data_IF_178570114526
#
_entry.id   IF_178570114526
#
_cell.length_a   1.000
_cell.length_b   1.000
_cell.length_c   1.000
_cell.angle_alpha   90.00
_cell.angle_beta   90.00
_cell.angle_gamma   90.00
#
_symmetry.space_group_name_H-M   'P 1'
#
loop_
_entity.id
_entity.type
_entity.pdbx_description
1 polymer ?
#
# COMPACT_ATOMS: atom_id res chain seq x y z
N UNK A 1 -25.39 -4.90 8.29
CA UNK A 1 -24.31 -5.12 6.85
C UNK A 1 -23.62 -3.85 6.53
N UNK A 2 -22.47 -4.63 5.77
CA UNK A 2 -21.46 -3.41 5.53
C UNK A 2 -22.31 -2.37 4.51
N UNK A 3 -21.67 -0.82 4.53
CA UNK A 3 -22.36 0.26 4.03
C UNK A 3 -21.77 0.22 2.59
N UNK A 4 -22.14 0.24 1.32
CA UNK A 4 -21.48 1.00 0.15
C UNK A 4 -21.11 2.12 0.09
N UNK A 5 -19.70 2.32 -0.92
CA UNK A 5 -19.64 3.27 -1.13
C UNK A 5 -20.29 3.88 -1.94
N UNK A 6 -20.09 5.22 -2.11
CA UNK A 6 -20.54 5.80 -3.32
C UNK A 6 -19.90 5.97 -4.68
N UNK A 7 -18.77 6.05 -4.48
CA UNK A 7 -17.24 5.85 -4.95
C UNK A 7 -16.16 5.03 -4.71
N UNK A 8 -15.86 4.14 -5.13
CA UNK A 8 -14.52 3.05 -4.54
C UNK A 8 -13.52 3.66 -4.25
N UNK A 9 -12.90 3.54 -3.30
CA UNK A 9 -11.83 3.76 -1.89
C UNK A 9 -10.68 3.10 -2.23
N UNK A 10 -9.65 2.85 -2.87
CA UNK A 10 -8.38 1.80 -2.96
C UNK A 10 -7.06 2.57 -2.62
N UNK A 11 -6.57 1.76 -1.82
CA UNK A 11 -5.61 2.19 -1.08
C UNK A 11 -3.84 1.27 -2.08
N UNK A 12 -2.94 2.61 -2.18
CA UNK A 12 -1.87 1.78 -3.01
C UNK A 12 -1.43 0.43 -1.69
N UNK A 13 -1.30 0.03 -1.28
CA UNK A 13 -1.08 -1.10 -0.64
C UNK A 13 -1.33 -2.65 -0.72
N UNK A 14 -3.24 -2.23 -1.15
CA UNK A 14 -4.06 -3.34 -1.76
C UNK A 14 -3.52 -3.79 -3.10
N UNK A 15 -3.53 -2.39 -4.38
CA UNK A 15 -3.21 -2.54 -4.98
C UNK A 15 -1.53 -3.32 -4.97
N UNK A 16 -0.56 -2.64 -4.49
CA UNK A 16 0.72 -3.31 -4.61
C UNK A 16 0.50 -5.18 -4.35
N UNK A 17 -0.13 -5.31 -3.62
CA UNK A 17 -0.48 -6.88 -2.92
C UNK A 17 -0.57 -7.70 -4.22
N UNK A 18 -2.31 -7.21 -5.15
CA UNK A 18 -2.80 -7.72 -5.87
C UNK A 18 -1.81 -7.48 -7.11
N UNK A 19 -0.72 -6.59 -7.63
CA UNK A 19 0.03 -6.40 -8.72
C UNK A 19 1.11 -7.34 -8.74
N UNK A 20 1.86 -7.43 -7.23
CA UNK A 20 2.97 -8.53 -7.02
C UNK A 20 2.47 -10.17 -7.03
N UNK A 21 1.23 -10.23 -6.82
CA UNK A 21 0.92 -11.83 -6.41
C UNK A 21 0.63 -12.28 -5.38
N UNK A 22 0.97 -11.28 -3.95
CA UNK A 22 1.16 -11.25 -2.70
C UNK A 22 -0.25 -11.71 -2.36
N UNK A 23 -1.68 -11.23 -2.67
CA UNK A 23 -2.66 -11.49 -2.11
C UNK A 23 -3.51 -12.02 -3.63
N UNK A 24 -3.81 -13.25 -3.75
CA UNK A 24 -4.85 -13.86 -4.95
C UNK A 24 -6.46 -13.38 -4.96
N UNK A 25 -6.86 -13.10 -3.87
CA UNK A 25 -8.57 -12.69 -3.61
C UNK A 25 -8.55 -11.35 -3.72
N UNK A 26 -8.59 -11.04 -5.36
CA UNK A 26 -9.28 -9.66 -5.66
C UNK A 26 -10.44 -9.19 -5.13
N UNK A 27 -11.44 -10.43 -4.68
CA UNK A 27 -12.64 -10.09 -4.03
C UNK A 27 -12.65 -9.06 -2.69
N UNK A 28 -11.90 -9.69 -1.90
CA UNK A 28 -11.22 -9.13 -0.57
C UNK A 28 -11.05 -7.67 -0.72
N UNK A 29 -9.92 -7.23 -1.74
CA UNK A 29 -9.72 -6.14 -1.93
C UNK A 29 -10.69 -5.38 -3.01
N UNK A 30 -11.57 -5.90 -3.65
CA UNK A 30 -12.94 -4.85 -4.11
C UNK A 30 -13.47 -4.75 -3.06
N UNK A 31 -14.14 -5.73 -1.84
CA UNK A 31 -15.00 -5.46 -0.95
C UNK A 31 -14.51 -4.58 -0.25
N UNK A 32 -13.03 -4.04 0.52
CA UNK A 32 -12.46 -3.02 0.90
C UNK A 32 -12.63 -2.22 0.62
N UNK A 33 -12.55 -1.74 -1.11
CA UNK A 33 -12.57 -0.58 -2.09
C UNK A 33 -14.01 -0.19 -2.01
N UNK A 34 -14.94 -0.50 -1.98
CA UNK A 34 -16.64 -0.63 -2.32
C UNK A 34 -17.46 -0.57 -1.06
N UNK A 35 -16.33 -0.90 0.11
CA UNK A 35 -17.50 -0.83 1.39
C UNK A 35 -16.78 0.55 2.42
N UNK A 36 -17.11 1.16 3.24
CA UNK A 36 -16.70 1.75 4.70
C UNK A 36 -16.12 1.11 5.10
N UNK A 37 -14.86 1.35 5.67
CA UNK A 37 -13.96 0.05 6.83
C UNK A 37 -14.40 0.28 8.30
N UNK A 38 -15.51 1.48 8.33
CA UNK A 38 -16.06 1.30 9.81
C UNK A 38 -17.68 0.73 9.76
N UNK A 39 -17.81 0.31 8.66
CA UNK A 39 -19.55 -0.22 8.76
C UNK A 39 -19.37 -1.83 8.83
N UNK A 40 -18.15 -2.67 8.99
CA UNK A 40 -18.17 -3.91 9.02
C UNK A 40 -16.97 -4.49 9.84
N UNK A 41 -17.43 -5.60 10.12
CA UNK A 41 -16.64 -6.46 11.78
C UNK A 41 -15.03 -6.78 10.94
N UNK A 42 -14.39 -6.33 11.79
CA UNK A 42 -12.82 -6.84 11.23
C UNK A 42 -12.23 -7.98 12.42
N UNK A 43 -11.60 -9.00 11.66
CA UNK A 43 -10.84 -9.78 12.91
C UNK A 43 -9.76 -9.10 13.40
N UNK A 44 -9.97 -9.11 14.39
CA UNK A 44 -8.57 -8.21 15.89
C UNK A 44 -7.09 -8.84 14.57
N UNK A 45 -6.22 -8.17 14.88
CA UNK A 45 -4.63 -8.44 14.36
C UNK A 45 -3.76 -8.72 15.50
N UNK A 46 -3.19 -9.82 15.90
CA UNK A 46 -2.42 -10.06 17.11
C UNK A 46 -1.06 -9.36 17.03
N UNK A 47 -0.45 -8.56 15.86
CA UNK A 47 0.33 -7.85 15.36
C UNK A 47 1.04 -6.85 16.89
N UNK A 48 2.06 -6.63 16.96
CA UNK A 48 2.93 -5.86 18.04
C UNK A 48 3.02 -4.56 17.32
N UNK A 49 2.10 -3.96 17.28
CA UNK A 49 1.96 -2.28 16.54
C UNK A 49 3.11 -1.12 17.22
N UNK A 50 3.34 -1.18 18.75
CA UNK A 50 4.00 -0.91 19.53
C UNK A 50 5.24 -0.72 18.98
N UNK A 51 5.78 -2.07 19.31
CA UNK A 51 7.76 -1.87 19.00
C UNK A 51 7.62 -1.96 17.59
N UNK A 52 7.28 -2.06 16.39
CA UNK A 52 7.30 -2.30 15.03
C UNK A 52 6.76 -0.50 14.90
N UNK A 53 6.49 0.08 15.51
CA UNK A 53 6.16 1.53 15.38
C UNK A 53 7.58 2.39 15.84
N UNK A 54 8.01 2.00 16.90
CA UNK A 54 9.33 2.62 17.54
C UNK A 54 10.45 1.95 16.44
N UNK A 55 10.54 1.43 15.74
CA UNK A 55 11.70 1.17 15.35
C UNK A 55 11.11 1.44 13.82
N UNK A 56 10.54 1.61 12.97
CA UNK A 56 9.89 2.44 11.97
C UNK A 56 10.11 3.43 12.19
N UNK A 57 9.77 4.55 13.23
CA UNK A 57 9.62 5.65 13.48
C UNK A 57 11.10 6.08 13.28
N UNK A 58 12.05 5.38 13.86
CA UNK A 58 13.50 5.70 14.34
C UNK A 58 14.07 5.67 12.74
N UNK A 59 14.05 4.87 11.84
CA UNK A 59 14.32 4.90 10.61
C UNK A 59 13.76 5.71 9.70
N UNK A 60 12.77 6.34 9.97
CA UNK A 60 11.67 7.44 9.41
C UNK A 60 12.73 8.56 9.25
N UNK A 61 12.81 9.07 10.86
CA UNK A 61 13.60 9.99 11.27
C UNK A 61 15.13 10.23 11.37
N UNK A 62 15.72 9.29 11.03
CA UNK A 62 17.59 8.62 10.14
C UNK A 62 17.28 9.51 8.74
N UNK A 63 16.30 8.44 8.00
CA UNK A 63 16.37 9.07 6.58
C UNK A 63 15.86 10.54 6.32
N UNK A 64 14.97 11.07 7.06
CA UNK A 64 14.81 12.57 7.29
C UNK A 64 15.75 13.26 7.41
N UNK A 65 16.72 13.16 8.49
CA UNK A 65 17.87 13.86 8.91
C UNK A 65 18.69 13.84 7.28
N UNK A 66 19.14 12.71 7.26
CA UNK A 66 20.22 12.42 6.09
C UNK A 66 19.74 13.12 4.85
N UNK A 67 17.85 13.19 4.05
CA UNK A 67 17.90 14.18 3.24
C UNK A 67 17.62 15.64 3.16
N UNK A 68 17.52 16.07 4.41
CA UNK A 68 17.55 17.17 4.73
C UNK A 68 19.18 17.94 5.08
N UNK A 69 20.10 17.28 5.44
CA UNK A 69 21.15 17.46 5.47
C UNK A 69 21.99 18.04 4.14
N UNK A 70 21.59 16.95 2.92
CA UNK A 70 22.09 17.65 1.56
C UNK A 70 21.38 18.64 1.05
N UNK A 71 20.24 19.68 1.56
CA UNK A 71 18.75 20.43 1.24
C UNK A 71 17.77 20.19 0.66
N UNK A 72 17.28 19.08 1.10
CA UNK A 72 15.89 18.47 0.61
C UNK A 72 15.08 18.85 1.44
N UNK A 73 13.61 19.28 0.94
CA UNK A 73 12.83 20.06 2.35
C UNK A 73 12.03 18.36 2.15
N UNK A 74 11.61 17.93 3.13
CA UNK A 74 11.29 16.38 3.68
C UNK A 74 10.00 16.66 4.19
N UNK A 75 8.71 15.91 3.86
CA UNK A 75 7.54 15.97 4.70
C UNK A 75 7.50 14.20 4.85
N UNK A 76 6.85 13.95 5.81
CA UNK A 76 6.53 12.56 6.87
C UNK A 76 5.16 12.64 6.79
N UNK A 77 5.20 10.46 6.89
CA UNK A 77 3.64 10.29 7.11
C UNK A 77 2.45 11.14 6.60
N UNK A 78 1.65 11.31 7.54
CA UNK A 78 0.37 11.95 7.38
C UNK A 78 0.55 13.68 6.04
N UNK A 79 1.25 13.97 6.42
CA UNK A 79 1.62 14.91 5.84
C UNK A 79 1.64 14.57 4.14
N UNK A 80 1.61 13.50 3.94
CA UNK A 80 2.49 12.77 2.65
C UNK A 80 1.11 12.18 2.72
N UNK A 81 -0.38 12.59 2.44
CA UNK A 81 -1.82 11.61 2.48
C UNK A 81 -1.80 12.23 0.45
N UNK A 82 -1.83 11.31 0.11
CA UNK A 82 -2.46 11.03 -1.72
C UNK A 82 -3.50 10.69 -1.63
N UNK A 83 -4.59 11.83 -2.68
CA UNK A 83 -5.31 11.06 -3.08
C UNK A 83 -5.62 11.87 -4.53
N UNK A 84 -5.52 10.44 -5.05
CA UNK A 84 -5.36 10.52 -6.84
C UNK A 84 -7.08 10.57 -7.34
N UNK A 85 -7.60 11.12 -7.56
CA UNK A 85 -9.12 10.92 -8.08
C UNK A 85 -9.14 10.59 -9.73
N UNK A 86 -9.20 9.36 -10.05
CA UNK A 86 -9.59 9.07 -11.44
C UNK A 86 -11.11 8.89 -11.39
N UNK A 87 -11.63 8.36 -13.10
CA UNK A 87 -12.78 7.96 -13.57
C UNK A 87 -13.80 7.15 -12.55
N UNK A 88 -13.07 6.14 -12.20
CA UNK A 88 -13.62 5.29 -11.69
C UNK A 88 -13.05 4.46 -9.95
N UNK A 89 -12.30 5.12 -9.81
CA UNK A 89 -11.98 5.21 -8.34
C UNK A 89 -11.23 6.60 -7.21
N UNK A 90 -11.03 6.39 -6.90
CA UNK A 90 -10.24 7.13 -5.73
C UNK A 90 -9.09 6.45 -5.15
N UNK A 91 -7.40 6.63 -5.64
CA UNK A 91 -6.26 5.98 -5.16
C UNK A 91 -5.99 6.74 -3.99
N UNK A 92 -5.48 5.85 -2.95
CA UNK A 92 -4.89 6.64 -1.85
C UNK A 92 -4.16 6.33 -0.94
N UNK A 93 -3.06 6.91 -0.70
CA UNK A 93 -2.04 6.29 0.39
C UNK A 93 -1.28 7.59 1.12
N UNK A 94 -0.49 6.95 1.62
CA UNK A 94 0.57 8.01 2.23
C UNK A 94 2.11 7.09 2.83
N UNK A 95 2.60 7.87 1.52
CA UNK A 95 4.46 7.52 1.53
C UNK A 95 5.01 7.70 2.89
N UNK A 96 5.96 6.89 3.49
CA UNK A 96 6.60 7.68 4.83
C UNK A 96 7.47 8.66 4.38
N UNK A 97 8.08 9.03 3.48
CA UNK A 97 8.55 10.16 2.80
C UNK A 97 8.45 10.65 2.10
N UNK A 98 8.47 11.98 1.43
CA UNK A 98 8.50 12.78 0.41
C UNK A 98 9.78 13.49 0.53
N UNK A 99 10.48 13.87 -0.54
CA UNK A 99 11.75 15.02 -0.25
C UNK A 99 11.94 15.44 -1.93
N UNK A 100 12.02 16.64 -1.47
CA UNK A 100 11.84 17.78 -2.58
C UNK A 100 12.57 18.65 -2.63
N UNK A 101 13.81 18.44 -3.49
CA UNK A 101 14.73 19.58 -4.02
C UNK A 101 14.56 20.11 -5.47
N UNK A 102 14.35 21.46 -6.08
CA UNK A 102 13.98 21.73 -7.57
C UNK A 102 13.14 21.01 -8.06
N UNK A 103 13.25 20.39 -8.96
CA UNK A 103 12.71 19.44 -10.04
C UNK A 103 12.61 18.21 -9.30
N UNK A 104 13.53 17.44 -8.49
CA UNK A 104 14.03 16.10 -8.43
C UNK A 104 12.93 16.25 -7.18
N UNK A 105 12.95 15.07 -7.16
CA UNK A 105 11.39 14.37 -5.71
C UNK A 105 11.38 12.71 -6.04
N UNK A 106 12.19 12.47 -4.39
CA UNK A 106 12.20 11.57 -3.69
C UNK A 106 10.86 10.48 -3.20
N UNK A 107 10.15 9.57 -3.67
CA UNK A 107 9.25 9.04 -2.64
C UNK A 107 10.00 7.81 -2.06
N UNK A 108 10.04 7.92 -0.81
CA UNK A 108 10.62 6.73 0.07
C UNK A 108 9.66 5.95 0.96
N UNK A 109 9.89 5.04 1.02
CA UNK A 109 8.78 3.88 1.80
C UNK A 109 10.04 2.99 2.70
N UNK A 110 9.32 3.03 4.06
CA UNK A 110 10.61 2.59 4.99
C UNK A 110 10.21 1.11 5.65
N UNK A 111 10.96 0.10 5.45
CA UNK A 111 10.74 -1.08 5.37
C UNK A 111 11.91 -1.86 6.95
N UNK A 112 10.55 -2.68 7.90
CA UNK A 112 11.64 -3.69 8.68
C UNK A 112 11.39 -4.44 8.69
N UNK A 113 10.28 -5.29 7.74
CA UNK A 113 10.53 -6.62 7.33
C UNK A 113 11.62 -7.05 6.28
N UNK A 114 11.32 -8.07 5.69
CA UNK A 114 12.30 -8.85 4.76
C UNK A 114 11.58 -8.55 3.65
N UNK A 115 12.59 -7.67 2.38
CA UNK A 115 12.46 -7.14 1.36
C UNK A 115 11.35 -8.56 0.62
N UNK A 116 10.22 -7.73 -0.25
CA UNK A 116 9.13 -8.43 -1.05
C UNK A 116 9.13 -7.67 -2.05
N UNK A 117 8.52 -8.20 -3.87
CA UNK A 117 8.35 -7.47 -4.56
C UNK A 117 7.29 -6.34 -4.71
N UNK A 118 6.10 -6.41 -3.28
CA UNK A 118 5.14 -5.58 -3.12
C UNK A 118 5.36 -4.34 -2.60
N UNK A 119 6.70 -4.49 -2.26
CA UNK A 119 7.25 -3.32 -1.54
C UNK A 119 7.49 -2.07 -3.22
N UNK A 120 8.45 -2.31 -3.67
CA UNK A 120 9.09 -1.89 -5.14
C UNK A 120 7.61 -1.39 -5.41
N UNK A 121 6.87 -2.34 -6.19
CA UNK A 121 5.29 -1.84 -6.81
C UNK A 121 4.43 -0.63 -5.75
N UNK A 122 4.81 -1.23 -4.65
CA UNK A 122 4.08 0.00 -3.43
C UNK A 122 4.72 1.37 -3.95
N UNK A 123 6.54 1.50 -4.05
CA UNK A 123 7.16 3.05 -4.23
C UNK A 123 6.55 3.09 -5.76
N UNK A 124 6.84 2.72 -6.48
CA UNK A 124 6.40 2.92 -7.96
C UNK A 124 4.70 3.53 -8.33
N UNK A 125 4.09 2.70 -7.22
CA UNK A 125 2.40 3.44 -7.32
C UNK A 125 2.41 4.96 -6.72
N UNK A 126 3.36 5.12 -5.53
CA UNK A 126 3.31 6.29 -4.97
C UNK A 126 4.09 7.53 -5.95
N UNK A 127 5.22 6.75 -6.59
CA UNK A 127 5.75 7.71 -7.56
C UNK A 127 4.87 7.94 -8.42
N UNK A 128 4.07 7.22 -9.34
CA UNK A 128 2.92 7.77 -10.02
C UNK A 128 2.06 8.42 -9.73
N UNK A 129 1.29 8.33 -8.42
CA UNK A 129 0.52 9.10 -8.01
C UNK A 129 0.84 10.92 -7.68
N UNK A 130 2.25 11.03 -7.15
CA UNK A 130 3.16 12.35 -6.94
C UNK A 130 2.59 13.08 -8.06
N UNK A 131 3.94 12.10 -9.33
CA UNK A 131 3.68 12.57 -10.59
C UNK A 131 1.96 13.33 -11.80
N UNK A 132 1.25 12.51 -10.92
CA UNK A 132 -0.36 13.56 -11.28
C UNK A 132 -0.90 14.04 -10.07
N UNK A 133 -0.17 14.65 -9.26
CA UNK A 133 -0.37 15.38 -8.19
C UNK A 133 -0.61 16.77 -8.31
N UNK A 134 -1.01 17.74 -7.70
CA UNK A 134 -0.51 18.95 -7.77
C UNK A 134 0.45 19.32 -6.41
N UNK A 135 0.98 17.99 -5.89
CA UNK A 135 1.74 18.37 -4.24
C UNK A 135 3.05 18.74 -4.68
N UNK A 136 3.47 18.66 -5.97
CA UNK A 136 4.41 19.55 -6.19
C UNK A 136 4.26 19.92 -7.62
N UNK A 137 5.07 21.41 -8.17
CA UNK A 137 4.61 22.76 -8.27
C UNK A 137 4.92 22.62 -9.88
N UNK A 138 5.76 21.63 -9.83
CA UNK A 138 6.72 21.66 -11.39
C UNK A 138 6.44 20.69 -11.95
N UNK A 139 6.62 20.08 -12.94
CA UNK A 139 7.04 18.77 -13.87
C UNK A 139 7.98 18.01 -13.33
N UNK A 140 7.99 17.36 -12.23
CA UNK A 140 9.03 16.44 -11.07
C UNK A 140 9.78 15.53 -12.31
N UNK A 141 10.73 15.12 -11.86
CA UNK A 141 11.29 13.94 -12.04
C UNK A 141 11.18 12.95 -10.65
N UNK A 142 10.25 11.94 -10.54
CA UNK A 142 9.96 11.52 -9.37
C UNK A 142 10.77 10.38 -9.74
N UNK A 143 11.69 9.85 -8.42
CA UNK A 143 12.30 8.35 -7.82
C UNK A 143 11.47 8.04 -7.01
N UNK A 144 12.16 6.80 -6.66
CA UNK A 144 11.60 6.15 -5.39
C UNK A 144 12.69 5.79 -4.70
N UNK A 145 12.41 5.00 -3.40
CA UNK A 145 13.49 4.39 -2.51
C UNK A 145 12.76 3.50 -1.78
N UNK A 146 13.51 2.60 -1.49
CA UNK A 146 12.90 1.36 -1.08
C UNK A 146 13.78 1.60 0.61
N UNK A 147 13.57 2.15 1.92
CA UNK A 147 14.65 1.68 3.14
C UNK A 147 14.68 1.05 3.95
N UNK A 148 15.66 0.20 4.06
CA UNK A 148 15.79 -1.09 5.17
C UNK A 148 16.60 -0.82 6.24
N UNK A 149 16.84 -1.78 7.20
CA UNK A 149 17.45 -1.53 8.64
C UNK A 149 18.97 -1.34 7.76
N UNK A 150 19.56 -2.58 6.85
CA UNK A 150 20.83 -1.78 6.80
C UNK A 150 20.88 -2.25 5.21
N UNK A 151 19.96 -1.67 4.59
CA UNK A 151 20.57 -1.38 2.51
C UNK A 151 19.20 -0.39 2.09
N UNK A 152 19.63 0.17 1.11
CA UNK A 152 18.91 1.12 0.73
C UNK A 152 18.99 0.43 -1.03
N UNK A 153 17.21 0.26 -1.80
CA UNK A 153 17.17 0.03 -3.32
C UNK A 153 16.94 1.03 -3.82
N UNK A 154 17.20 1.34 -4.79
CA UNK A 154 16.98 2.82 -5.38
C UNK A 154 15.67 1.96 -6.94
N UNK A 155 14.98 2.93 -6.91
CA UNK A 155 13.84 3.12 -7.81
C UNK A 155 13.90 4.03 -8.88
N UNK A 156 14.44 3.57 -10.03
CA UNK A 156 14.85 4.84 -11.02
C UNK A 156 13.39 5.38 -11.38
N UNK A 157 12.94 6.53 -12.12
CA UNK A 157 11.97 7.41 -12.94
C UNK A 157 11.40 6.28 -13.67
N UNK A 158 12.08 5.70 -13.96
CA UNK A 158 11.82 4.78 -15.62
C UNK A 158 11.18 3.81 -15.16
N UNK A 159 11.46 3.29 -14.33
CA UNK A 159 10.58 2.04 -13.34
C UNK A 159 8.78 2.41 -13.52
N UNK A 160 8.67 3.56 -13.65
CA UNK A 160 6.76 3.87 -13.52
C UNK A 160 6.57 3.88 -15.35
N UNK A 161 6.74 2.97 -16.14
CA UNK A 161 6.39 3.03 -17.82
C UNK A 161 5.23 2.90 -18.13
N UNK A 162 5.30 2.69 -19.08
CA UNK A 162 3.27 2.57 -19.89
C UNK A 162 2.88 1.03 -19.60
N UNK A 163 3.74 0.12 -19.48
CA UNK A 163 3.31 -1.34 -18.74
C UNK A 163 2.98 -1.21 -17.62
N UNK A 164 3.49 -0.73 -16.42
CA UNK A 164 3.29 -0.39 -14.89
C UNK A 164 2.07 0.17 -15.01
N UNK A 165 1.80 0.75 -15.60
CA UNK A 165 0.83 2.26 -15.72
C UNK A 165 -0.74 1.81 -15.91
N UNK A 166 -0.27 0.95 -17.44
CA UNK A 166 -1.55 0.00 -17.60
C UNK A 166 -2.07 -1.23 -17.20
N UNK A 167 -0.65 -1.89 -16.20
CA UNK A 167 -1.24 -2.71 -14.97
C UNK A 167 -1.90 -2.20 -14.17
N UNK A 168 -1.20 -1.13 -13.10
CA UNK A 168 -2.24 -0.62 -12.32
C UNK A 168 -3.63 -0.04 -12.97
N UNK A 169 -3.44 0.41 -13.97
CA UNK A 169 -4.95 0.94 -14.15
C UNK A 169 -5.86 -0.24 -14.69
N UNK A 170 -5.55 -1.32 -14.94
CA UNK A 170 -6.19 -2.80 -14.70
C UNK A 170 -6.61 -3.58 -13.52
N UNK A 171 -6.00 -2.91 -12.45
CA UNK A 171 -6.14 -3.18 -11.18
C UNK A 171 -7.24 -2.44 -10.72
N UNK A 172 -6.68 -1.24 -10.53
CA UNK A 172 -7.55 0.14 -10.15
C UNK A 172 -9.21 -0.66 -10.36
N UNK A 173 -9.31 -0.69 -11.97
CA UNK A 173 -10.73 -0.63 -12.80
C UNK A 173 -11.36 -1.90 -12.39
N UNK A 174 -10.45 -3.29 -12.12
CA UNK A 174 -11.17 -4.27 -11.64
C UNK A 174 -11.62 -4.40 -10.05
N UNK A 175 -11.32 -3.35 -9.04
CA UNK A 175 -11.80 -3.42 -7.99
C UNK A 175 -12.66 -2.12 -7.79
N UNK A 176 -13.14 -1.66 -8.93
CA UNK A 176 -13.99 -0.11 -9.24
C UNK A 176 -15.65 -0.69 -9.98
N UNK A 177 -15.46 -2.42 -10.38
CA UNK A 177 -16.80 -3.16 -10.68
C UNK A 177 -17.75 -2.81 -10.13
N UNK A 178 -19.12 -2.55 -10.21
CA UNK A 178 -20.00 -2.60 -9.62
C UNK A 178 -20.36 -4.33 -9.07
N UNK A 179 -20.10 -5.49 -10.32
CA UNK A 179 -20.08 -6.74 -10.01
C UNK A 179 -18.51 -7.10 -9.16
N UNK A 180 -19.34 -7.95 -8.09
CA UNK A 180 -17.61 -8.43 -7.45
C UNK A 180 -17.29 -9.54 -8.20
N UNK A 181 -15.74 -9.56 -7.94
CA UNK A 181 -15.23 -10.76 -8.86
C UNK A 181 -15.45 -12.25 -8.13
N UNK A 182 -14.64 -13.01 -8.46
CA UNK A 182 -14.64 -13.81 -7.64
C UNK A 182 -14.18 -14.60 -6.30
N UNK A 183 -14.86 -15.17 -5.15
CA UNK A 183 -14.14 -15.08 -4.42
C UNK A 183 -13.14 -16.52 -4.32
N UNK A 184 -11.85 -16.16 -4.02
CA UNK A 184 -10.99 -17.13 -3.92
C UNK A 184 -9.92 -17.61 -2.87
N UNK A 185 -11.01 -18.11 -1.93
CA UNK A 185 -10.35 -18.82 -0.37
C UNK A 185 -9.53 -19.56 -0.64
N UNK A 186 -8.18 -19.50 0.64
CA UNK A 186 -7.17 -20.56 0.94
C UNK A 186 -6.94 -20.35 2.53
N UNK A 187 -6.33 -20.80 3.05
CA UNK A 187 -5.99 -21.08 4.20
C UNK A 187 -5.30 -19.34 4.06
N UNK A 188 -4.05 -19.90 3.11
CA UNK A 188 -3.50 -18.40 3.33
C UNK A 188 -3.85 -16.91 2.85
N UNK A 189 -4.43 -17.38 2.12
CA UNK A 189 -5.44 -15.67 2.20
C UNK A 189 -6.44 -15.45 2.93
N UNK A 190 -7.31 -16.53 3.58
CA UNK A 190 -8.44 -15.68 4.73
C UNK A 190 -7.58 -15.76 6.36
N UNK A 191 -5.99 -16.29 5.89
CA UNK A 191 -5.37 -15.93 7.28
C UNK A 191 -4.77 -14.94 7.23
N UNK A 192 -4.53 -14.02 6.34
CA UNK A 192 -4.25 -12.98 6.13
C UNK A 192 -5.36 -11.91 6.23
N UNK A 193 -6.61 -12.14 5.92
CA UNK A 193 -7.87 -11.57 5.77
C UNK A 193 -8.46 -10.74 6.87
N UNK A 194 -8.26 -9.48 6.43
CA UNK A 194 -9.37 -8.98 7.66
C UNK A 194 -10.95 -9.14 8.15
N UNK A 195 -11.22 -9.33 6.57
CA UNK A 195 -12.95 -9.64 6.79
C UNK A 195 -13.62 -10.49 7.37
N UNK A 196 -14.95 -10.61 8.11
CA UNK A 196 -15.18 -11.93 9.17
C UNK A 196 -15.73 -12.67 8.19
N UNK A 197 -16.04 -13.74 8.34
CA UNK A 197 -17.19 -14.65 7.75
C UNK A 197 -18.65 -13.68 7.84
N UNK A 198 -19.10 -13.11 8.63
CA UNK A 198 -20.44 -12.55 8.61
C UNK A 198 -20.52 -11.72 7.66
N UNK A 199 -19.44 -11.14 6.63
CA UNK A 199 -19.98 -10.33 5.12
C UNK A 199 -18.87 -11.48 3.98
N UNK A 200 -18.01 -12.35 4.76
CA UNK A 200 -17.05 -13.66 3.81
C UNK A 200 -18.00 -14.84 4.18
N UNK A 201 -19.24 -15.54 3.08
CA UNK A 201 -19.77 -16.54 3.39
C UNK A 201 -18.28 -17.80 2.69
N UNK A 202 -17.27 -17.23 1.99
CA UNK A 202 -16.48 -18.60 2.09
C UNK A 202 -15.16 -18.10 2.78
N UNK A 203 -15.34 -17.24 3.40
CA UNK A 203 -14.05 -17.22 4.77
C UNK A 203 -13.59 -19.23 5.32
N UNK A 204 -12.66 -19.21 5.08
CA UNK A 204 -12.09 -20.32 5.80
C UNK A 204 -11.51 -20.07 7.15
N UNK A 205 -11.87 -20.59 7.99
CA UNK A 205 -11.54 -20.23 9.72
C UNK A 205 -10.40 -21.14 9.88
N UNK A 206 -9.28 -20.50 9.96
CA UNK A 206 -8.26 -21.31 10.34
C UNK A 206 -7.71 -21.46 11.84
N UNK A 207 -7.46 -22.30 12.47
CA UNK A 207 -7.47 -22.83 13.91
C UNK A 207 -6.35 -21.75 14.55
N UNK A 208 -5.99 -21.43 15.65
CA UNK A 208 -5.86 -20.50 15.79
C UNK A 208 -4.33 -20.54 16.27
N UNK A 209 -4.14 -22.24 16.23
CA UNK A 209 -2.39 -22.81 16.49
C UNK A 209 -2.00 -22.27 14.89
N UNK A 210 -2.40 -22.70 14.05
CA UNK A 210 -1.81 -22.69 12.32
C UNK A 210 -1.57 -21.34 12.49
N UNK A 211 -2.17 -20.06 12.90
CA UNK A 211 -1.71 -19.06 12.63
C UNK A 211 -0.62 -18.36 13.05
N UNK A 212 0.20 -19.29 13.73
CA UNK A 212 1.30 -18.76 14.62
C UNK A 212 2.66 -19.26 13.90
N UNK A 213 2.20 -19.81 12.89
CA UNK A 213 3.27 -20.77 11.84
C UNK A 213 3.60 -20.03 11.00
N UNK A 214 2.90 -19.27 10.35
CA UNK A 214 2.62 -17.88 9.45
C UNK A 214 3.00 -17.11 9.34
N UNK A 215 3.09 -16.62 10.84
CA UNK A 215 3.55 -15.64 11.21
C UNK A 215 5.28 -14.95 11.79
N UNK A 216 6.06 -16.20 11.90
CA UNK A 216 7.29 -16.43 12.37
C UNK A 216 7.80 -16.19 10.83
N UNK A 217 7.53 -16.52 9.84
CA UNK A 217 8.17 -16.04 8.73
C UNK A 217 8.19 -14.71 7.92
N UNK A 218 7.29 -13.81 8.55
CA UNK A 218 7.33 -12.27 8.20
C UNK A 218 7.81 -11.19 9.26
N UNK A 219 9.23 -11.52 9.46
CA UNK A 219 10.15 -10.51 10.39
C UNK A 219 11.23 -11.04 9.88
#
# INVERSE_FOLDING_TARGET
>A
MAVRRNFPYVWVTWVSKLMSGEDFCEWAHWFKSNHEGNSYDKVPSDFNTARWQLVHTELVNKTRHEYESIGYKVSVQHQNLLKLKGNSALLSGIPDLLAVKDTDVVVMDVKTGQPSPTHAIQVMTYMYAVSKSNVVPITPVVSGKLVYQDHVVDIPALAVDEEFISRLAKVILGLSKVDPPIKTPSIRECGFCNITSSDCSAMIENDPTERSIYLTDAF
#
